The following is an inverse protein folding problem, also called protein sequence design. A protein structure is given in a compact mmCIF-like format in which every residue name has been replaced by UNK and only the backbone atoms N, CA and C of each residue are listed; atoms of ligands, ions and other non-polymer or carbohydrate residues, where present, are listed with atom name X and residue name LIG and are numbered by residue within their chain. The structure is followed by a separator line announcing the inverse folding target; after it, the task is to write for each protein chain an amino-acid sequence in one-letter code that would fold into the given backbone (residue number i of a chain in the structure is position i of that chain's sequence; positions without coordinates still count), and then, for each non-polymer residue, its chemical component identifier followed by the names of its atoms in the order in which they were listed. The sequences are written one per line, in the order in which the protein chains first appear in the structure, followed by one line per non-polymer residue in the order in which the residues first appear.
data_IF_404795558841
#
_entry.id   IF_404795558841
#
_cell.length_a   1.000
_cell.length_b   1.000
_cell.length_c   1.000
_cell.angle_alpha   90.00
_cell.angle_beta   90.00
_cell.angle_gamma   90.00
#
_symmetry.space_group_name_H-M   'P 1'
#
loop_
_entity.id
_entity.type
_entity.pdbx_description
1 polymer ?
#
# COMPACT_ATOMS: atom_id res chain seq x y z
N UNK A 1 -2.20 -22.34 -9.38
CA UNK A 1 -2.78 -21.61 -8.26
C UNK A 1 -1.75 -20.33 -7.64
N UNK A 2 -1.62 -19.70 -8.11
CA UNK A 2 -0.63 -18.49 -7.67
C UNK A 2 -1.12 -17.60 -6.94
N UNK A 3 -0.20 -17.01 -5.76
CA UNK A 3 -0.30 -16.23 -5.21
C UNK A 3 0.32 -14.69 -5.08
N UNK A 4 0.12 -13.61 -5.44
CA UNK A 4 0.95 -12.39 -5.45
C UNK A 4 0.80 -11.78 -4.49
N UNK A 5 1.72 -11.13 -3.82
CA UNK A 5 2.10 -9.88 -2.56
C UNK A 5 0.75 -8.71 -2.95
N UNK A 6 0.65 -7.73 -2.51
CA UNK A 6 -0.05 -6.49 -2.99
C UNK A 6 0.26 -5.97 -1.82
N UNK A 7 0.59 -4.44 -1.90
CA UNK A 7 0.64 -3.38 -1.54
C UNK A 7 -0.77 -2.81 -1.45
N UNK A 8 -1.78 -2.14 -0.32
CA UNK A 8 -3.14 -1.74 -1.32
C UNK A 8 -3.27 -0.72 -0.69
N UNK A 9 -2.20 0.20 -1.97
CA UNK A 9 -2.11 1.78 -1.81
C UNK A 9 -3.38 2.43 -2.21
N UNK A 10 -3.77 1.40 -3.43
CA UNK A 10 -5.20 2.65 -4.08
C UNK A 10 -6.57 2.16 -3.30
N UNK A 11 -6.32 1.06 -2.50
CA UNK A 11 -7.78 0.84 -1.83
C UNK A 11 -7.77 1.92 -0.63
N UNK A 12 -6.34 2.28 -0.10
CA UNK A 12 -6.26 3.07 1.23
C UNK A 12 -6.69 4.24 0.55
N UNK A 13 -6.02 4.77 -0.80
CA UNK A 13 -6.32 5.86 -0.95
C UNK A 13 -7.79 6.53 -0.95
N UNK A 14 -8.50 5.21 -1.55
CA UNK A 14 -10.30 5.13 -1.94
C UNK A 14 -10.47 5.12 -0.43
N UNK A 15 -10.16 4.79 0.50
CA UNK A 15 -11.32 4.05 1.49
C UNK A 15 -11.02 5.48 2.47
N UNK A 16 -9.74 6.94 2.59
CA UNK A 16 -9.71 7.41 3.33
C UNK A 16 -9.89 8.79 2.25
N UNK A 17 -10.32 8.74 1.00
CA UNK A 17 -10.64 9.90 -0.32
C UNK A 17 -9.25 10.85 0.05
N UNK A 18 -8.37 10.13 -0.53
CA UNK A 18 -7.23 11.09 -0.43
C UNK A 18 -6.50 10.74 -1.87
N UNK A 19 -5.69 11.40 -2.34
CA UNK A 19 -4.84 11.47 -3.15
C UNK A 19 -3.37 10.66 -3.19
N UNK A 20 -2.75 10.06 -4.06
CA UNK A 20 -1.34 9.39 -3.57
C UNK A 20 0.06 10.63 -3.04
N UNK A 21 -0.73 12.02 -3.92
CA UNK A 21 0.26 12.99 -3.35
C UNK A 21 -0.13 13.10 -1.83
N UNK A 22 -1.16 13.36 -1.18
CA UNK A 22 -1.56 13.52 0.22
C UNK A 22 -0.85 12.50 1.39
N UNK A 23 -1.38 11.00 0.64
CA UNK A 23 -0.40 9.79 1.48
C UNK A 23 0.77 10.11 1.58
N UNK A 24 1.48 10.58 0.14
CA UNK A 24 2.75 10.62 0.21
C UNK A 24 3.42 11.55 1.23
N UNK A 25 2.15 12.66 1.83
CA UNK A 25 2.77 14.12 2.57
C UNK A 25 2.59 13.01 3.95
N UNK A 26 1.65 12.68 4.22
CA UNK A 26 1.52 12.19 5.53
C UNK A 26 2.42 10.86 6.56
N UNK A 27 2.73 10.76 5.41
CA UNK A 27 4.00 9.32 5.39
C UNK A 27 5.05 9.69 5.35
N UNK A 28 5.38 10.63 4.71
CA UNK A 28 7.20 11.15 4.01
C UNK A 28 7.41 9.86 3.65
N UNK A 29 6.67 9.01 2.87
CA UNK A 29 7.50 8.62 1.41
C UNK A 29 6.89 8.95 0.36
N UNK A 30 8.17 8.53 -0.38
CA UNK A 30 8.27 9.31 -1.90
C UNK A 30 6.88 9.05 -2.46
N UNK A 31 6.43 10.49 -3.19
CA UNK A 31 5.76 9.97 -4.49
C UNK A 31 5.86 8.44 -5.40
N UNK A 32 6.95 8.81 -6.04
CA UNK A 32 7.04 7.36 -6.98
C UNK A 32 7.36 6.25 -6.43
N UNK A 33 7.82 5.87 -5.00
CA UNK A 33 7.65 4.99 -4.40
C UNK A 33 6.16 4.42 -3.82
N UNK A 34 5.29 5.44 -3.50
CA UNK A 34 4.17 4.77 -3.65
C UNK A 34 3.35 4.52 -4.71
N UNK A 35 3.80 5.19 -5.71
CA UNK A 35 3.08 5.23 -6.90
C UNK A 35 3.12 3.68 -7.71
N UNK A 36 4.57 3.24 -7.31
CA UNK A 36 5.02 1.77 -7.83
C UNK A 36 4.81 0.82 -6.64
N UNK A 37 4.70 0.82 -5.54
CA UNK A 37 3.64 0.32 -5.05
C UNK A 37 2.67 -0.47 -5.54
N UNK A 38 1.91 1.04 -5.73
CA UNK A 38 0.18 0.94 -6.17
C UNK A 38 -0.21 0.11 -7.07
N UNK A 39 1.12 0.43 -8.23
CA UNK A 39 1.25 -0.43 -9.54
C UNK A 39 1.67 -1.83 -9.81
N UNK A 40 2.12 -2.04 -8.57
CA UNK A 40 2.87 -3.07 -8.65
C UNK A 40 3.91 -3.83 -8.91
N UNK A 41 4.84 -2.48 -8.99
CA UNK A 41 6.34 -2.78 -9.81
C UNK A 41 7.70 -2.99 -9.08
N UNK A 42 7.25 -2.81 -7.70
CA UNK A 42 8.23 -3.39 -7.15
C UNK A 42 7.91 -4.81 -6.21
N UNK A 43 9.08 -5.43 -5.98
CA UNK A 43 9.12 -6.67 -5.44
C UNK A 43 10.15 -6.39 -4.27
N UNK A 44 10.14 -5.52 -3.56
CA UNK A 44 10.59 -5.34 -2.18
C UNK A 44 9.64 -4.19 -1.33
N UNK A 45 9.64 -4.44 -0.12
CA UNK A 45 8.69 -3.66 0.95
C UNK A 45 9.77 -2.89 1.42
N UNK A 46 9.79 -2.07 2.37
CA UNK A 46 10.63 -1.48 3.20
C UNK A 46 9.57 -1.23 4.46
N UNK A 47 9.81 -2.13 5.73
CA UNK A 47 9.26 -2.31 6.77
C UNK A 47 8.52 -1.21 7.29
N UNK A 48 9.73 -0.19 7.41
CA UNK A 48 9.15 1.12 8.07
C UNK A 48 8.25 1.81 7.21
N UNK A 49 7.74 1.70 5.64
CA UNK A 49 7.18 2.74 4.89
C UNK A 49 5.61 1.84 4.80
N UNK A 50 5.67 0.92 5.71
CA UNK A 50 4.30 -0.48 6.07
C UNK A 50 4.17 0.41 7.39
N UNK A 51 5.06 0.61 8.72
CA UNK A 51 4.94 0.90 9.79
C UNK A 51 4.47 2.43 9.82
N UNK A 52 4.82 3.55 8.66
CA UNK A 52 4.37 4.91 8.73
C UNK A 52 2.91 4.82 7.71
N UNK A 53 2.64 3.90 7.03
CA UNK A 53 1.65 3.74 6.70
C UNK A 53 0.18 3.46 7.81
N UNK A 54 0.91 2.90 8.31
CA UNK A 54 -0.32 2.38 9.42
C UNK A 54 -0.36 3.07 10.56
N UNK A 55 0.58 4.03 11.01
CA UNK A 55 0.94 5.32 11.91
C UNK A 55 -0.38 6.46 11.37
N UNK A 56 -0.21 6.31 10.32
CA UNK A 56 -0.91 7.53 9.29
C UNK A 56 -2.46 7.33 9.51
N UNK A 57 -2.59 5.95 9.39
CA UNK A 57 -4.46 5.60 9.82
C UNK A 57 -4.56 5.13 10.81
N UNK A 58 -3.66 5.21 11.73
CA UNK A 58 -4.29 4.11 13.19
C UNK A 58 -4.58 2.46 12.79
N UNK A 59 -3.82 2.20 11.54
CA UNK A 59 -4.20 0.54 11.11
C UNK A 59 -3.20 -0.10 12.44
N UNK A 60 -4.18 -1.20 12.93
CA UNK A 60 -4.01 -2.36 13.54
C UNK A 60 -3.65 -3.63 12.99
N UNK A 61 -4.17 -4.00 11.83
CA UNK A 61 -4.43 -5.03 10.78
C UNK A 61 -3.45 -4.83 9.51
N UNK A 62 -2.80 -5.66 9.42
CA UNK A 62 -1.59 -5.34 8.40
C UNK A 62 -2.40 -5.94 6.83
N UNK A 63 -3.10 -6.32 7.25
CA UNK A 63 -3.90 -7.13 5.84
C UNK A 63 -4.90 -5.64 5.26
N UNK A 64 -4.81 -4.85 5.95
CA UNK A 64 -5.67 -3.59 5.67
C UNK A 64 -4.51 -2.60 4.56
N UNK A 65 -3.34 -3.30 4.77
CA UNK A 65 -2.04 -2.65 3.85
C UNK A 65 -1.15 -3.40 2.93
N UNK A 66 -1.10 -5.09 3.20
CA UNK A 66 -0.50 -6.13 2.53
C UNK A 66 -1.38 -7.37 2.50
N UNK A 67 -1.62 -7.62 1.04
CA UNK A 67 -2.51 -9.24 1.64
C UNK A 67 -1.87 -9.87 0.16
N UNK A 68 -2.51 -11.07 0.03
CA UNK A 68 -2.25 -11.72 -0.97
C UNK A 68 -3.35 -11.66 -2.49
N UNK A 69 -3.23 -11.54 -3.34
CA UNK A 69 -4.36 -11.58 -4.69
C UNK A 69 -3.77 -12.33 -5.04
N UNK A 70 -5.25 -13.47 -5.68
CA UNK A 70 -4.90 -14.35 -6.13
C UNK A 70 -5.51 -14.41 -8.11
N UNK A 71 -4.11 -14.10 -7.99
CA UNK A 71 -4.54 -14.39 -9.41
C UNK A 71 -5.24 -14.43 -10.68
N UNK A 72 -5.24 -15.87 -9.83
CA UNK A 72 -6.38 -16.57 -11.23
C UNK A 72 -7.61 -16.31 -11.31
N UNK A 73 -8.25 -15.41 -10.40
CA UNK A 73 -9.36 -15.62 -10.32
C UNK A 73 -9.94 -14.46 -11.15
N UNK A 74 -9.72 -15.05 -11.04
CA UNK A 74 -10.58 -14.18 -11.63
C UNK A 74 -11.36 -13.97 -11.52
#
# INVERSE_FOLDING_TARGET
MQKKLTVKIKELTEKHNISIRELSRLTDIRHATLSELANEKRQNINFGHIERIAEAFDIEDIREIIDFKNSKNN
#
